data_IF_237603407633
#
_entry.id   IF_237603407633
#
_cell.length_a   1.000
_cell.length_b   1.000
_cell.length_c   1.000
_cell.angle_alpha   90.00
_cell.angle_beta   90.00
_cell.angle_gamma   90.00
#
_symmetry.space_group_name_H-M   'P 1'
#
loop_
_entity.id
_entity.type
_entity.pdbx_description
1 polymer ?
#
# COMPACT_ATOMS: atom_id res chain seq x y z
N UNK A 1 -25.72 -2.85 0.03
CA UNK A 1 -25.75 -1.22 -1.16
C UNK A 1 -25.78 -1.58 -2.89
N UNK A 2 -27.33 -1.13 -3.22
CA UNK A 2 -27.41 -1.07 -4.42
C UNK A 2 -26.49 -0.99 -5.28
N UNK A 3 -25.95 -1.77 -6.75
CA UNK A 3 -25.34 -2.07 -7.58
C UNK A 3 -25.67 -1.25 -8.78
N UNK A 4 -25.64 -0.02 -8.54
CA UNK A 4 -25.96 1.08 -9.88
C UNK A 4 -24.45 2.22 -9.71
N UNK A 5 -24.06 1.63 -10.89
CA UNK A 5 -22.70 2.56 -11.42
C UNK A 5 -22.11 3.94 -10.53
N UNK A 6 -21.29 3.10 -9.67
CA UNK A 6 -20.42 3.55 -9.30
C UNK A 6 -18.95 3.80 -9.23
N UNK A 7 -18.62 3.96 -10.60
CA UNK A 7 -17.58 3.87 -11.47
C UNK A 7 -16.33 4.97 -10.35
N UNK A 8 -16.28 5.19 -8.99
CA UNK A 8 -15.54 6.00 -8.17
C UNK A 8 -13.68 6.43 -8.97
N UNK A 9 -12.98 5.20 -9.67
CA UNK A 9 -12.28 5.50 -10.40
C UNK A 9 -11.94 5.59 -11.75
N UNK A 10 -11.58 6.74 -11.47
CA UNK A 10 -11.66 7.54 -13.17
C UNK A 10 -10.45 7.23 -14.34
N UNK A 11 -9.12 6.51 -13.91
CA UNK A 11 -8.06 6.00 -14.56
C UNK A 11 -6.85 6.24 -14.04
N UNK A 12 -5.69 6.27 -14.65
CA UNK A 12 -4.49 6.49 -14.18
C UNK A 12 -4.18 7.99 -14.71
N UNK A 13 -3.38 8.50 -14.02
CA UNK A 13 -2.30 9.87 -14.58
C UNK A 13 -1.01 9.59 -14.07
N UNK A 14 -0.33 9.53 -15.30
CA UNK A 14 1.63 9.44 -15.19
C UNK A 14 2.16 10.69 -14.22
N UNK A 15 2.93 10.39 -13.33
CA UNK A 15 3.38 11.20 -12.50
C UNK A 15 4.73 11.95 -13.04
N UNK A 16 4.72 11.65 -14.20
CA UNK A 16 6.46 11.88 -14.54
C UNK A 16 5.85 13.22 -15.90
N UNK A 17 5.10 12.39 -16.83
CA UNK A 17 4.79 13.72 -18.23
C UNK A 17 3.22 13.82 -18.53
N UNK A 18 2.50 13.49 -17.22
CA UNK A 18 0.89 13.95 -17.05
C UNK A 18 -0.13 13.11 -17.94
N UNK A 19 0.40 12.33 -18.45
CA UNK A 19 -0.33 11.51 -19.52
C UNK A 19 -1.74 10.36 -18.99
N UNK A 20 -2.90 10.80 -19.15
CA UNK A 20 -3.87 10.17 -18.65
C UNK A 20 -4.28 8.90 -19.44
N UNK A 21 -4.60 7.62 -18.86
CA UNK A 21 -4.81 6.21 -19.30
C UNK A 21 -6.31 6.05 -18.34
N UNK A 22 -6.88 5.29 -19.49
CA UNK A 22 -8.15 4.39 -18.94
C UNK A 22 -7.88 3.65 -17.21
N UNK A 23 -8.97 3.01 -16.83
CA UNK A 23 -9.26 2.07 -16.09
C UNK A 23 -8.44 0.72 -16.44
N UNK A 24 -9.21 0.39 -18.16
CA UNK A 24 -8.90 -0.78 -18.80
C UNK A 24 -8.22 -0.49 -20.36
N UNK A 25 -6.86 -1.29 -20.16
CA UNK A 25 -6.39 -2.47 -19.72
C UNK A 25 -5.62 -1.66 -18.56
N UNK A 26 -5.34 -2.47 -17.39
CA UNK A 26 -4.64 -2.44 -16.67
C UNK A 26 -3.36 -2.36 -16.78
N UNK A 27 -2.40 -1.08 -16.27
CA UNK A 27 -1.13 -1.01 -16.38
C UNK A 27 0.02 -0.49 -15.62
N UNK A 28 1.04 -1.07 -15.25
CA UNK A 28 1.99 -1.07 -14.15
C UNK A 28 2.57 0.44 -14.14
N UNK A 29 2.75 0.37 -15.43
CA UNK A 29 3.80 1.34 -15.65
C UNK A 29 2.96 2.78 -17.20
N UNK A 30 3.56 3.87 -17.13
CA UNK A 30 3.13 4.56 -18.54
C UNK A 30 3.58 4.21 -19.45
N UNK A 31 2.98 3.75 -20.72
CA UNK A 31 3.34 3.42 -21.50
C UNK A 31 4.11 4.26 -22.62
N UNK A 32 4.42 5.77 -22.25
CA UNK A 32 4.98 7.21 -23.11
C UNK A 32 6.79 7.31 -22.31
N UNK A 33 6.54 6.95 -21.17
CA UNK A 33 7.71 7.89 -19.89
C UNK A 33 8.07 6.24 -19.21
N UNK A 34 7.35 5.56 -18.58
CA UNK A 34 7.77 4.71 -17.82
C UNK A 34 7.67 4.70 -16.65
N UNK A 35 7.55 6.58 -16.68
CA UNK A 35 7.36 6.71 -14.98
C UNK A 35 5.68 6.06 -14.33
N UNK A 36 5.57 6.25 -12.68
CA UNK A 36 4.63 5.58 -12.44
C UNK A 36 3.01 6.18 -12.59
N UNK A 37 2.64 5.27 -12.30
CA UNK A 37 1.32 5.82 -12.51
C UNK A 37 0.37 6.07 -11.39
N UNK A 38 -0.93 7.06 -11.14
CA UNK A 38 -1.35 7.49 -10.38
C UNK A 38 -2.84 7.66 -10.24
N UNK A 39 -3.38 6.60 -9.27
CA UNK A 39 -4.77 6.28 -9.75
C UNK A 39 -5.87 7.35 -9.71
N UNK A 40 -6.68 7.57 -10.36
CA UNK A 40 -7.48 9.05 -10.36
C UNK A 40 -9.04 8.70 -9.40
N UNK A 41 -9.26 9.45 -9.23
CA UNK A 41 -10.57 8.66 -8.26
C UNK A 41 -11.64 10.23 -8.64
N UNK A 42 -13.45 9.99 -8.89
CA UNK A 42 -14.03 10.58 -8.71
C UNK A 42 -14.19 11.28 -7.20
N UNK A 43 -13.68 12.07 -6.70
CA UNK A 43 -14.21 13.17 -5.04
C UNK A 43 -15.22 13.62 -5.29
N UNK A 44 -15.98 13.90 -6.49
CA UNK A 44 -17.67 14.14 -6.32
C UNK A 44 -18.42 13.00 -5.51
N UNK A 45 -18.52 12.54 -6.62
CA UNK A 45 -19.15 11.31 -6.27
C UNK A 45 -18.97 10.46 -5.35
N UNK A 46 -17.66 10.30 -4.73
CA UNK A 46 -17.14 9.66 -3.31
C UNK A 46 -17.79 10.30 -2.03
N UNK A 47 -17.57 11.87 -2.01
CA UNK A 47 -18.31 12.95 -0.80
C UNK A 47 -19.69 12.58 -0.96
N UNK A 48 -20.58 12.27 -2.27
CA UNK A 48 -21.91 11.79 -2.07
C UNK A 48 -22.12 10.76 -1.37
N UNK A 49 -21.13 9.87 -1.49
CA UNK A 49 -21.42 8.50 -0.87
C UNK A 49 -21.18 7.69 0.13
N UNK A 50 -19.92 8.63 0.39
CA UNK A 50 -18.87 8.16 1.71
C UNK A 50 -18.85 9.34 2.90
N UNK A 51 -18.95 9.57 4.09
CA UNK A 51 -18.64 10.16 5.17
C UNK A 51 -18.20 9.43 6.01
N UNK A 52 -17.74 10.48 7.01
CA UNK A 52 -16.98 10.33 8.25
C UNK A 52 -17.90 9.48 9.52
N UNK A 53 -18.94 9.20 9.07
CA UNK A 53 -19.86 8.43 10.22
C UNK A 53 -20.21 7.21 9.87
N UNK A 54 -19.91 7.07 8.32
CA UNK A 54 -19.78 5.29 7.54
C UNK A 54 -18.54 4.90 8.41
N UNK A 55 -17.35 5.07 8.36
CA UNK A 55 -16.41 4.39 9.10
C UNK A 55 -16.95 3.71 10.38
N UNK A 56 -17.20 4.43 11.62
CA UNK A 56 -17.41 4.41 12.65
C UNK A 56 -19.17 3.05 12.54
N UNK A 57 -19.84 3.08 10.99
CA UNK A 57 -20.49 1.48 11.55
C UNK A 57 -19.96 0.42 10.56
N UNK A 58 -18.58 0.39 10.87
CA UNK A 58 -17.46 -0.82 9.71
C UNK A 58 -17.55 -1.80 11.11
N UNK A 59 -17.47 -2.80 10.68
CA UNK A 59 -17.92 -3.70 11.94
C UNK A 59 -16.09 -4.09 12.52
N UNK A 60 -15.02 -3.63 11.58
CA UNK A 60 -13.67 -4.35 12.09
C UNK A 60 -12.93 -3.01 11.79
N UNK A 61 -11.62 -2.68 12.40
CA UNK A 61 -10.69 -2.52 12.15
C UNK A 61 -9.42 -2.70 11.35
N UNK A 62 -10.17 -2.34 10.08
CA UNK A 62 -8.83 -2.62 8.78
C UNK A 62 -9.04 -1.63 7.87
N UNK A 63 -7.92 -1.84 7.37
CA UNK A 63 -8.13 -1.09 5.52
C UNK A 63 -9.12 -0.60 4.63
N UNK A 64 -10.07 -1.59 5.20
CA UNK A 64 -10.70 -1.64 4.11
C UNK A 64 -12.39 -0.83 4.39
N UNK A 65 -12.40 -0.32 5.57
CA UNK A 65 -12.82 1.05 6.11
C UNK A 65 -12.64 2.44 5.23
N UNK A 66 -11.29 2.49 3.75
CA UNK A 66 -11.49 3.37 3.51
C UNK A 66 -11.61 2.72 1.78
N UNK A 67 -12.15 1.93 1.57
CA UNK A 67 -12.97 1.05 0.35
C UNK A 67 -13.12 2.40 -0.68
N UNK A 68 -13.73 3.22 -0.28
CA UNK A 68 -14.19 4.41 -1.39
C UNK A 68 -13.00 4.94 -2.12
N UNK A 69 -11.69 4.89 -1.63
CA UNK A 69 -10.15 5.44 -1.64
C UNK A 69 -9.51 4.49 -2.01
N UNK A 70 -9.58 2.83 -2.47
CA UNK A 70 -9.16 1.63 -3.00
C UNK A 70 -9.51 1.87 -4.52
N UNK A 71 -8.11 1.17 -5.09
CA UNK A 71 -8.49 1.03 -6.71
C UNK A 71 -9.47 -0.52 -7.10
N UNK A 72 -10.47 -0.59 -6.38
CA UNK A 72 -10.57 -2.48 -6.03
C UNK A 72 -12.57 -2.21 -5.76
N UNK A 73 -12.94 -3.09 -6.66
CA UNK A 73 -14.59 -2.93 -6.62
C UNK A 73 -15.32 -3.98 -5.39
N UNK A 74 -14.28 -4.61 -5.30
CA UNK A 74 -15.05 -5.80 -4.08
C UNK A 74 -13.70 -6.18 -3.31
N UNK A 75 -14.25 -5.46 -1.86
CA UNK A 75 -13.58 -5.79 -0.61
C UNK A 75 -13.56 -7.33 -0.22
N UNK A 76 -12.52 -8.02 0.46
CA UNK A 76 -12.59 -9.17 0.82
C UNK A 76 -14.00 -9.45 1.53
N UNK A 77 -14.40 -11.04 1.66
CA UNK A 77 -15.47 -11.09 2.15
C UNK A 77 -14.91 -11.54 3.79
N UNK A 78 -14.20 -12.36 3.69
CA UNK A 78 -12.97 -12.87 4.77
C UNK A 78 -12.46 -11.62 5.67
N UNK A 79 -13.06 -10.95 6.51
CA UNK A 79 -12.03 -10.05 7.50
C UNK A 79 -11.41 -10.65 8.66
N UNK A 80 -11.23 -11.84 8.84
CA UNK A 80 -10.63 -12.51 10.01
C UNK A 80 -9.05 -12.14 9.95
N UNK A 81 -8.49 -12.34 9.15
CA UNK A 81 -7.22 -11.13 9.21
C UNK A 81 -7.15 -9.61 8.49
N UNK A 82 -6.65 -8.65 9.09
CA UNK A 82 -6.88 -7.39 8.98
C UNK A 82 -5.66 -6.47 8.63
N UNK A 83 -5.10 -6.57 7.47
CA UNK A 83 -4.16 -5.45 7.65
C UNK A 83 -4.54 -3.94 8.08
N UNK A 84 -4.39 -3.22 8.53
CA UNK A 84 -4.54 -1.61 9.04
C UNK A 84 -5.01 -1.92 10.34
N UNK A 85 -5.96 -1.27 11.00
CA UNK A 85 -6.78 -0.45 12.51
C UNK A 85 -5.29 -0.56 13.33
N UNK A 86 -4.29 -0.42 13.15
CA UNK A 86 -3.06 -0.63 13.96
C UNK A 86 -2.42 0.52 15.05
N UNK A 87 -2.38 0.01 16.33
CA UNK A 87 -2.43 1.55 17.02
C UNK A 87 -1.72 2.88 17.06
N UNK A 88 -2.74 3.56 16.74
CA UNK A 88 -1.89 4.71 17.15
C UNK A 88 -1.53 5.58 18.84
N UNK A 89 0.49 4.40 19.08
CA UNK A 89 0.38 5.15 20.56
C UNK A 89 0.94 6.31 20.55
N UNK A 90 0.06 7.05 22.23
CA UNK A 90 0.26 8.41 22.24
C UNK A 90 1.18 8.40 23.44
N UNK A 91 1.64 9.98 22.99
CA UNK A 91 3.13 10.51 24.57
C UNK A 91 2.85 12.02 24.24
N UNK A 92 1.86 12.47 25.23
CA UNK A 92 1.21 13.32 25.09
C UNK A 92 2.09 14.33 26.58
N UNK A 93 2.66 15.99 25.78
CA UNK A 93 3.58 16.90 26.23
C UNK A 93 4.86 16.25 26.63
N UNK A 94 5.52 15.28 25.97
CA UNK A 94 7.02 15.15 26.13
C UNK A 94 7.96 15.99 25.99
N UNK A 95 9.11 15.59 27.04
CA UNK A 95 9.86 16.87 26.72
C UNK A 95 10.81 16.59 25.45
N UNK A 96 11.43 17.50 24.52
CA UNK A 96 12.66 17.51 23.59
C UNK A 96 13.49 18.49 23.58
N UNK A 97 14.54 18.45 22.74
CA UNK A 97 15.55 19.75 23.05
C UNK A 97 14.59 20.85 22.15
N UNK A 98 13.90 20.65 21.40
CA UNK A 98 13.07 21.53 20.88
C UNK A 98 12.01 21.98 21.71
N UNK A 99 11.44 21.38 22.95
CA UNK A 99 10.74 21.83 23.88
C UNK A 99 9.43 20.49 23.92
N UNK A 100 7.98 21.13 24.22
CA UNK A 100 7.14 20.03 24.71
C UNK A 100 6.38 19.62 23.10
N UNK A 101 6.08 18.60 23.21
CA UNK A 101 5.38 17.94 22.19
C UNK A 101 4.83 16.87 22.63
N UNK A 102 3.41 16.89 21.71
CA UNK A 102 2.51 15.13 21.43
C UNK A 102 3.31 14.71 20.39
N UNK A 103 3.99 13.53 20.95
CA UNK A 103 4.48 12.47 19.94
C UNK A 103 3.52 11.38 19.55
N UNK A 104 3.13 11.04 18.45
CA UNK A 104 2.54 9.61 18.41
C UNK A 104 3.41 9.09 17.49
N UNK A 105 2.92 7.77 17.94
CA UNK A 105 3.89 6.29 16.95
C UNK A 105 3.48 5.58 16.37
N UNK A 106 2.96 5.64 14.83
CA UNK A 106 1.72 5.06 14.30
C UNK A 106 2.12 3.31 13.97
N UNK A 107 2.00 2.36 15.47
CA UNK A 107 2.67 0.59 15.20
C UNK A 107 2.79 -0.42 13.83
N UNK A 108 2.81 -0.58 12.84
CA UNK A 108 2.44 -0.87 11.74
C UNK A 108 3.32 -1.98 12.16
N UNK A 109 3.78 -2.69 13.13
CA UNK A 109 4.10 -3.70 13.56
C UNK A 109 2.96 -4.45 13.60
N UNK A 110 1.90 -4.15 14.00
CA UNK A 110 1.09 -4.62 14.80
C UNK A 110 -0.08 -5.71 13.64
N UNK A 111 0.43 -5.09 11.80
CA UNK A 111 0.21 -5.99 10.74
C UNK A 111 0.70 -7.41 10.54
N UNK A 112 -0.48 -8.54 10.25
CA UNK A 112 0.03 -9.64 10.42
C UNK A 112 1.02 -10.22 9.94
N UNK A 113 1.90 -9.87 8.89
CA UNK A 113 3.09 -10.22 8.98
C UNK A 113 4.35 -9.81 9.49
N UNK A 114 3.51 -8.48 10.53
CA UNK A 114 4.61 -7.09 11.59
C UNK A 114 4.68 -6.10 10.16
N UNK A 115 4.24 -5.84 9.19
CA UNK A 115 4.90 -4.91 8.62
C UNK A 115 3.54 -4.13 8.14
N UNK A 116 3.96 -2.66 7.88
CA UNK A 116 3.45 -1.95 6.58
C UNK A 116 2.94 -2.20 5.70
N UNK A 117 3.64 -3.15 4.93
CA UNK A 117 4.09 -3.89 3.56
C UNK A 117 2.12 -4.89 3.81
N UNK A 118 1.94 -5.35 4.53
CA UNK A 118 0.38 -5.93 4.69
C UNK A 118 -0.39 -5.35 3.43
N UNK A 119 -0.76 -3.57 3.98
CA UNK A 119 -1.65 -2.93 3.66
C UNK A 119 -1.62 -2.63 2.07
N UNK A 120 -0.28 -2.36 1.56
CA UNK A 120 -0.16 -2.84 -0.26
C UNK A 120 -0.49 -4.08 -1.08
N UNK A 121 0.02 -5.29 0.10
CA UNK A 121 -0.08 -6.71 -0.52
C UNK A 121 -1.73 -7.17 -0.92
N UNK A 122 -2.30 -6.49 0.58
CA UNK A 122 -3.54 -6.72 0.89
C UNK A 122 -4.37 -6.42 -0.16
N UNK A 123 -4.25 -5.07 -0.63
CA UNK A 123 -5.17 -4.31 -2.08
C UNK A 123 -4.67 -4.80 -3.20
N UNK A 124 -3.04 -5.29 -3.16
CA UNK A 124 -2.89 -5.55 -4.17
C UNK A 124 -3.26 -7.26 -4.77
N UNK A 125 -4.02 -8.58 -4.16
CA UNK A 125 -4.18 -9.63 -3.73
C UNK A 125 -5.46 -9.40 -4.67
N UNK A 126 -6.24 -8.51 -3.80
CA UNK A 126 -7.77 -8.15 -4.52
C UNK A 126 -8.13 -7.32 -5.76
N UNK A 127 -6.99 -6.50 -6.30
CA UNK A 127 -6.83 -6.28 -7.41
C UNK A 127 -6.58 -7.30 -8.22
N UNK A 128 -5.88 -8.55 -8.49
CA UNK A 128 -5.30 -9.74 -8.65
C UNK A 128 -6.67 -10.45 -8.76
N UNK A 129 -7.45 -10.22 -7.89
CA UNK A 129 -8.68 -11.46 -7.76
C UNK A 129 -9.35 -10.61 -9.04
N UNK A 130 -9.56 -9.75 -9.20
CA UNK A 130 -10.33 -8.64 -10.18
C UNK A 130 -9.56 -9.25 -11.43
N UNK A 131 -8.73 -8.95 -11.69
CA UNK A 131 -8.19 -9.37 -13.24
C UNK A 131 -8.12 -10.61 -13.44
N UNK A 132 -8.37 -12.02 -12.25
CA UNK A 132 -8.07 -13.05 -12.52
C UNK A 132 -6.65 -14.10 -12.50
N UNK A 133 -6.20 -13.38 -11.92
CA UNK A 133 -4.97 -13.70 -11.47
C UNK A 133 -4.81 -14.30 -9.97
N UNK A 134 -4.35 -15.68 -10.07
CA UNK A 134 -3.65 -16.67 -8.96
C UNK A 134 -2.74 -16.47 -8.26
N UNK A 135 -1.45 -15.88 -9.23
CA UNK A 135 -0.27 -15.94 -9.21
C UNK A 135 0.10 -14.32 -8.54
N UNK A 136 0.96 -14.43 -8.06
CA UNK A 136 1.27 -13.39 -7.63
C UNK A 136 3.02 -13.01 -7.09
N UNK A 137 3.60 -12.80 -8.17
CA UNK A 137 5.26 -12.68 -8.24
C UNK A 137 5.92 -11.27 -7.07
N UNK A 138 7.03 -11.43 -6.69
CA UNK A 138 7.90 -10.34 -6.39
C UNK A 138 8.94 -10.27 -6.51
N UNK A 139 10.10 -9.70 -6.49
CA UNK A 139 11.77 -10.13 -6.26
C UNK A 139 11.43 -9.16 -5.08
N UNK A 140 12.14 -9.72 -3.66
CA UNK A 140 12.15 -9.23 -2.57
C UNK A 140 12.83 -10.17 -1.47
N UNK A 141 13.73 -10.18 -0.57
CA UNK A 141 14.25 -10.05 0.81
C UNK A 141 14.11 -10.05 1.43
N UNK A 142 13.22 -8.91 1.98
CA UNK A 142 12.20 -8.70 3.39
C UNK A 142 11.13 -8.65 3.30
N UNK A 143 10.61 -7.25 4.03
CA UNK A 143 9.03 -7.56 4.66
C UNK A 143 7.99 -7.35 3.51
N UNK A 144 8.46 -7.34 2.60
CA UNK A 144 7.63 -6.75 1.25
C UNK A 144 7.24 -8.40 0.71
N UNK A 145 8.29 -9.48 0.66
CA UNK A 145 8.39 -10.77 0.31
C UNK A 145 7.71 -11.85 1.54
N UNK A 146 8.10 -11.56 2.45
CA UNK A 146 6.95 -11.98 3.85
C UNK A 146 5.59 -11.18 4.02
N UNK A 147 5.25 -10.24 3.66
CA UNK A 147 3.85 -9.88 3.65
C UNK A 147 3.19 -10.92 2.17
N UNK A 148 3.79 -10.56 1.49
CA UNK A 148 3.14 -11.56 0.35
C UNK A 148 3.16 -12.90 0.86
N UNK A 149 4.13 -13.32 0.82
CA UNK A 149 4.19 -14.89 1.36
C UNK A 149 2.83 -14.91 2.60
N UNK A 150 2.78 -14.08 3.45
CA UNK A 150 1.83 -14.34 4.49
C UNK A 150 0.31 -13.98 4.32
N UNK A 151 0.25 -13.04 3.48
CA UNK A 151 -1.12 -12.67 3.08
C UNK A 151 -1.89 -13.75 2.10
N UNK A 152 -0.50 -13.86 1.09
CA UNK A 152 -0.83 -15.22 -0.23
C UNK A 152 -1.44 -16.59 0.44
N UNK A 153 -0.66 -17.18 1.73
CA UNK A 153 -1.21 -18.54 2.64
C UNK A 153 -2.44 -18.04 3.24
N UNK A 154 -2.98 -17.06 3.16
CA UNK A 154 -4.47 -16.49 3.86
C UNK A 154 -5.60 -16.63 2.66
N UNK A 155 -5.27 -16.04 1.99
CA UNK A 155 -6.14 -15.61 0.68
C UNK A 155 -6.13 -16.74 -0.31
N UNK A 156 -5.51 -17.87 -0.18
CA UNK A 156 -5.20 -19.34 -0.91
C UNK A 156 -4.46 -19.03 -2.34
N UNK A 157 -4.29 -17.55 -2.88
CA UNK A 157 -3.13 -17.44 -3.56
C UNK A 157 -1.30 -18.24 -3.49
N UNK A 158 -0.73 -18.20 -4.83
CA UNK A 158 0.28 -18.98 -5.28
C UNK A 158 1.38 -17.44 -5.04
N UNK A 159 2.09 -17.23 -4.34
CA UNK A 159 3.27 -16.44 -4.26
C UNK A 159 4.57 -17.07 -4.76
N UNK A 160 5.00 -15.96 -5.33
CA UNK A 160 6.35 -16.49 -5.78
C UNK A 160 7.40 -15.26 -5.48
N UNK A 161 8.33 -15.85 -5.09
CA UNK A 161 9.57 -14.70 -4.54
C UNK A 161 10.78 -15.33 -5.00
N UNK A 162 10.95 -13.80 -6.17
CA UNK A 162 12.54 -13.60 -6.43
C UNK A 162 13.81 -13.68 -5.39
N UNK A 163 14.83 -13.98 -5.27
CA UNK A 163 15.48 -13.58 -4.57
C UNK A 163 17.56 -14.04 -4.80
N UNK A 164 17.99 -12.72 -4.55
CA UNK A 164 19.28 -13.31 -4.71
C UNK A 164 19.76 -14.64 -4.41
N UNK A 165 20.30 -15.31 -4.70
CA UNK A 165 20.88 -16.74 -4.46
C UNK A 165 21.73 -16.85 -2.62
N UNK A 166 22.24 -15.48 -2.70
CA UNK A 166 23.03 -15.17 -1.67
C UNK A 166 22.32 -14.56 -0.47
N UNK A 167 20.91 -14.23 -0.45
CA UNK A 167 20.15 -14.20 0.21
C UNK A 167 20.24 -14.22 1.98
N UNK A 168 20.48 -13.90 3.04
CA UNK A 168 20.48 -14.74 4.33
C UNK A 168 19.65 -15.76 4.25
N UNK A 169 19.64 -16.52 4.84
CA UNK A 169 18.76 -17.85 5.71
C UNK A 169 17.78 -16.93 6.42
N UNK A 170 18.36 -16.47 7.25
CA UNK A 170 16.99 -15.66 7.98
C UNK A 170 16.37 -14.58 7.82
N UNK A 171 16.47 -14.28 6.82
CA UNK A 171 15.99 -12.98 5.72
C UNK A 171 14.69 -14.16 5.13
N UNK A 172 14.99 -15.36 4.76
CA UNK A 172 13.55 -16.05 4.02
C UNK A 172 13.26 -16.88 4.64
N UNK A 173 13.12 -17.65 6.33
CA UNK A 173 12.56 -17.68 7.21
C UNK A 173 11.29 -17.53 7.02
N UNK A 174 10.70 -16.77 7.02
CA UNK A 174 9.37 -16.22 7.51
C UNK A 174 8.66 -16.72 6.18
N UNK A 175 9.51 -15.99 4.77
CA UNK A 175 8.86 -16.75 3.45
C UNK A 175 8.56 -18.03 3.25
N UNK A 176 9.48 -18.96 3.70
CA UNK A 176 9.31 -20.48 3.51
C UNK A 176 8.31 -20.87 4.56
N UNK A 177 8.26 -20.35 5.86
CA UNK A 177 6.96 -20.59 6.45
C UNK A 177 5.70 -20.11 6.26
N UNK A 178 5.47 -19.54 5.15
CA UNK A 178 4.02 -19.17 5.14
C UNK A 178 4.24 -20.30 3.72
N UNK A 179 4.85 -21.00 3.21
CA UNK A 179 4.62 -21.61 1.95
C UNK A 179 4.64 -21.09 1.30
N UNK A 180 5.64 -19.90 0.76
CA UNK A 180 5.80 -19.12 -0.85
C UNK A 180 7.01 -20.23 -1.60
N UNK A 181 6.64 -20.04 -2.44
CA UNK A 181 7.97 -20.60 -4.00
C UNK A 181 8.39 -19.72 -3.80
N UNK A 182 10.04 -19.63 -3.27
CA UNK A 182 11.01 -19.16 -3.69
C UNK A 182 11.50 -19.51 -5.06
N UNK A 183 12.78 -18.92 -5.37
CA UNK A 183 13.56 -18.98 -6.64
C UNK A 183 14.66 -17.93 -6.49
N UNK A 184 15.62 -19.04 -6.41
CA UNK A 184 17.07 -18.62 -6.06
C UNK A 184 17.24 -17.69 -7.32
N UNK A 185 17.86 -16.85 -7.43
CA UNK A 185 18.94 -15.97 -8.56
C UNK A 185 20.08 -16.17 -8.43
N UNK A 186 20.73 -16.62 -9.19
CA UNK A 186 22.57 -16.43 -9.58
C UNK A 186 22.94 -15.00 -9.69
N UNK A 187 22.67 -13.61 -9.03
CA UNK A 187 22.69 -12.65 -9.54
C UNK A 187 22.35 -11.77 -8.01
N UNK A 188 22.28 -10.35 -8.58
CA UNK A 188 21.68 -9.12 -7.79
C UNK A 188 20.60 -8.89 -7.73
N UNK A 189 20.44 -7.74 -6.82
CA UNK A 189 18.87 -7.92 -6.55
C UNK A 189 18.11 -7.54 -7.35
N UNK A 190 18.45 -6.60 -8.67
CA UNK A 190 17.92 -5.97 -9.78
C UNK A 190 17.93 -7.12 -10.91
N UNK A 191 19.04 -8.02 -10.55
CA UNK A 191 18.34 -9.16 -11.58
C UNK A 191 17.68 -10.01 -11.74
N UNK A 192 17.87 -9.97 -9.95
CA UNK A 192 16.29 -10.92 -9.75
C UNK A 192 15.03 -10.01 -9.81
N UNK A 193 14.91 -8.82 -9.85
CA UNK A 193 14.03 -7.46 -9.80
C UNK A 193 13.71 -7.74 -11.65
N UNK A 194 14.66 -7.35 -12.19
CA UNK A 194 13.75 -8.09 -13.64
C UNK A 194 13.74 -9.22 -14.17
N UNK A 195 14.27 -10.32 -13.90
CA UNK A 195 13.78 -11.17 -14.02
C UNK A 195 12.45 -12.03 -13.29
N UNK A 196 12.00 -10.81 -12.56
CA UNK A 196 10.41 -10.98 -11.61
C UNK A 196 9.78 -10.41 -12.68
N UNK A 197 9.86 -9.38 -13.08
CA UNK A 197 8.59 -8.64 -14.54
C UNK A 197 8.94 -9.51 -15.56
N UNK A 198 9.65 -10.16 -16.04
CA UNK A 198 9.70 -11.24 -17.49
C UNK A 198 9.25 -12.05 -17.24
N UNK A 199 9.29 -12.91 -16.06
CA UNK A 199 8.32 -13.96 -15.25
C UNK A 199 6.91 -13.82 -15.60
N UNK A 200 6.55 -12.50 -14.52
CA UNK A 200 5.10 -12.33 -14.33
C UNK A 200 4.62 -11.90 -16.03
N UNK A 201 4.98 -11.74 -16.73
CA UNK A 201 4.24 -11.34 -18.01
C UNK A 201 4.27 -12.40 -18.93
N UNK A 202 5.47 -13.30 -19.04
CA UNK A 202 5.14 -14.70 -19.68
C UNK A 202 4.38 -15.50 -19.08
N UNK A 203 4.01 -15.39 -17.81
CA UNK A 203 3.04 -16.48 -17.03
C UNK A 203 1.49 -15.46 -17.20
N UNK A 204 1.76 -14.55 -17.31
CA UNK A 204 0.73 -13.79 -16.74
C UNK A 204 0.34 -13.34 -15.73
N UNK A 205 1.23 -13.68 -14.63
CA UNK A 205 1.13 -13.33 -13.23
C UNK A 205 0.69 -12.21 -12.61
N UNK A 206 0.72 -11.42 -11.71
CA UNK A 206 0.31 -10.65 -11.12
C UNK A 206 1.58 -9.85 -10.28
N UNK A 207 2.28 -8.82 -10.93
CA UNK A 207 3.45 -8.07 -10.40
C UNK A 207 2.88 -7.35 -9.13
N UNK A 208 3.47 -7.62 -7.73
CA UNK A 208 3.58 -7.52 -6.26
C UNK A 208 5.09 -6.06 -5.75
N UNK A 209 5.51 -6.01 -7.50
CA UNK A 209 6.37 -4.44 -7.04
C UNK A 209 6.06 -3.49 -7.19
N UNK A 210 6.82 -2.65 -5.84
CA UNK A 210 6.32 -1.65 -5.38
C UNK A 210 6.86 -0.33 -6.71
N UNK A 211 7.93 -0.50 -6.97
CA UNK A 211 8.38 0.71 -7.97
C UNK A 211 7.71 0.54 -9.41
N UNK A 212 6.53 -0.16 -9.94
CA UNK A 212 5.83 -0.04 -10.37
C UNK A 212 4.38 -0.52 -10.76
N UNK A 213 4.03 -0.83 -9.63
CA UNK A 213 2.66 -0.87 -9.33
C UNK A 213 1.87 0.17 -8.59
N UNK A 214 1.02 0.79 -9.52
CA UNK A 214 0.14 2.36 -9.22
C UNK A 214 -1.27 1.29 -7.79
N UNK A 215 -1.21 0.42 -7.80
CA UNK A 215 -2.13 -0.23 -6.18
C UNK A 215 -1.48 -0.08 -5.04
N UNK A 216 -0.20 -0.63 -5.22
CA UNK A 216 0.33 -0.33 -4.19
C UNK A 216 0.72 0.82 -2.93
N UNK A 217 0.48 1.99 -3.62
CA UNK A 217 0.70 3.31 -3.28
C UNK A 217 -0.59 3.41 -2.40
N UNK A 218 -1.74 3.17 -3.36
CA UNK A 218 -2.81 3.30 -2.55
C UNK A 218 -3.52 2.29 -1.20
N UNK A 219 -2.69 0.99 -1.47
CA UNK A 219 -2.66 0.41 0.12
C UNK A 219 -1.91 1.05 1.16
N UNK A 220 -1.03 1.53 1.00
CA UNK A 220 0.11 2.00 1.69
C UNK A 220 -0.35 3.42 2.36
N UNK A 221 -1.33 4.11 1.70
CA UNK A 221 -2.32 5.61 1.70
C UNK A 221 -2.97 5.43 3.03
N UNK A 222 -3.32 3.67 3.35
CA UNK A 222 -4.50 4.22 4.30
C UNK A 222 -3.90 3.79 5.36
N UNK A 223 -2.33 4.06 5.88
CA UNK A 223 -2.24 4.36 7.25
C UNK A 223 -1.84 6.08 7.36
N UNK A 224 -1.88 6.70 6.07
CA UNK A 224 -2.33 8.41 6.63
C UNK A 224 -3.89 8.79 6.81
N UNK A 225 -4.52 7.77 6.17
CA UNK A 225 -6.23 8.06 6.60
C UNK A 225 -6.36 7.66 7.75
N UNK A 226 -5.85 6.34 8.23
CA UNK A 226 -5.74 5.99 9.64
C UNK A 226 -5.04 6.96 10.60
N UNK A 227 -4.49 7.41 10.63
CA UNK A 227 -3.40 8.80 11.33
C UNK A 227 -4.71 10.13 11.27
N UNK A 228 -5.28 10.57 10.51
CA UNK A 228 -6.09 11.44 10.21
C UNK A 228 -7.29 10.79 10.92
N UNK A 229 -8.32 9.79 10.83
CA UNK A 229 -9.21 9.40 11.69
C UNK A 229 -8.82 9.51 13.16
N UNK A 230 -7.63 8.69 13.87
CA UNK A 230 -7.08 8.31 14.50
C UNK A 230 -7.27 9.78 15.87
N UNK A 231 -6.70 10.64 14.85
CA UNK A 231 -6.42 12.21 15.58
C UNK A 231 -8.03 13.08 15.44
N UNK A 232 -8.85 12.20 15.35
CA UNK A 232 -9.97 13.34 15.16
C UNK A 232 -10.07 14.34 13.64
N UNK A 233 -9.35 14.11 12.75
CA UNK A 233 -9.10 14.82 11.66
C UNK A 233 -8.58 16.07 11.99
N UNK A 234 -7.72 16.20 13.40
CA UNK A 234 -6.96 16.75 13.75
C UNK A 234 -4.96 16.59 12.77
N UNK A 235 -5.18 18.02 11.93
CA UNK A 235 -3.68 17.80 10.65
C UNK A 235 -2.58 17.53 11.77
N UNK A 236 -1.64 16.54 12.49
CA UNK A 236 -0.35 16.61 12.77
C UNK A 236 0.12 17.82 12.30
N UNK A 237 1.06 18.12 12.87
CA UNK A 237 2.71 19.71 12.25
C UNK A 237 3.15 18.97 11.14
N UNK A 238 3.56 17.97 11.77
CA UNK A 238 4.87 17.19 10.90
C UNK A 238 4.19 15.40 11.56
N UNK A 239 4.80 14.70 10.14
CA UNK A 239 5.02 13.31 10.02
C UNK A 239 6.39 12.93 9.52
N UNK A 240 7.08 11.78 10.39
CA UNK A 240 8.33 11.19 10.48
C UNK A 240 7.83 10.45 9.38
N UNK A 241 8.63 10.12 8.17
CA UNK A 241 8.08 8.86 7.60
C UNK A 241 9.24 8.10 7.45
N UNK A 242 9.76 7.16 7.94
CA UNK A 242 10.98 6.11 7.34
C UNK A 242 10.81 5.74 5.91
N UNK A 243 11.88 6.32 5.19
CA UNK A 243 12.34 5.88 3.49
C UNK A 243 13.02 5.25 2.59
N UNK A 244 12.90 4.34 2.32
CA UNK A 244 13.64 3.34 1.67
C UNK A 244 13.36 4.14 0.02
N UNK A 245 12.09 3.13 -0.96
CA UNK A 245 11.92 3.46 -1.97
C UNK A 245 11.10 4.67 -2.64
N UNK A 246 10.52 5.14 -1.52
CA UNK A 246 9.81 6.36 -1.13
C UNK A 246 8.31 6.06 -1.78
N UNK A 247 7.85 4.56 -1.74
CA UNK A 247 6.44 5.02 -1.49
C UNK A 247 5.30 5.36 -0.55
N UNK A 248 6.04 4.36 0.43
CA UNK A 248 5.52 4.73 2.16
C UNK A 248 4.96 6.43 1.99
N UNK A 249 5.83 7.08 2.01
CA UNK A 249 6.06 8.41 1.71
C UNK A 249 4.65 9.08 1.15
N UNK A 250 5.04 8.51 0.13
CA UNK A 250 3.99 9.08 -1.40
C UNK A 250 2.55 8.61 -0.99
N UNK A 251 2.46 7.57 -0.57
CA UNK A 251 1.08 6.60 0.27
C UNK A 251 0.54 7.86 1.29
N UNK A 252 1.74 8.36 2.20
CA UNK A 252 1.13 9.35 3.33
C UNK A 252 0.71 10.66 2.79
N UNK A 253 1.41 11.06 1.69
CA UNK A 253 0.99 12.20 1.32
C UNK A 253 0.00 12.55 0.44
N UNK A 254 -0.57 11.54 -0.32
CA UNK A 254 -1.94 11.14 -1.33
C UNK A 254 -2.92 10.84 0.06
N UNK A 255 -2.67 10.22 1.04
CA UNK A 255 -3.70 10.24 1.76
C UNK A 255 -4.56 11.35 2.32
N UNK A 256 -3.30 12.06 2.95
CA UNK A 256 -3.84 14.11 2.97
C UNK A 256 -4.21 14.31 2.26
N UNK A 257 -4.00 14.21 0.85
CA UNK A 257 -4.29 15.05 -0.56
C UNK A 257 -6.00 14.58 -0.71
N UNK A 258 -6.15 13.20 -0.84
CA UNK A 258 -7.16 12.99 -0.79
C UNK A 258 -8.53 13.22 0.27
N UNK A 259 -7.83 13.33 1.37
CA UNK A 259 -8.73 13.92 2.62
C UNK A 259 -9.14 15.76 2.50
N UNK A 260 -7.90 16.28 1.59
CA UNK A 260 -8.25 17.60 1.39
C UNK A 260 -9.75 17.91 0.19
N UNK A 261 -9.43 16.33 -0.73
CA UNK A 261 -10.07 16.84 -1.93
C UNK A 261 -11.72 16.37 -1.62
N UNK A 262 -11.91 15.74 -0.53
CA UNK A 262 -12.90 15.26 0.21
C UNK A 262 -13.59 15.91 1.07
N UNK A 263 -12.88 17.26 1.07
CA UNK A 263 -13.02 18.55 2.64
C UNK A 263 -13.10 17.99 3.84
N UNK A 264 -12.91 16.91 3.80
CA UNK A 264 -12.46 16.68 5.60
C UNK A 264 -11.65 17.10 6.29
N UNK A 265 -10.98 17.72 6.09
CA UNK A 265 -9.40 18.35 6.29
C UNK A 265 -8.92 19.92 5.34
N UNK A 266 -8.44 20.49 5.97
CA UNK A 266 -8.50 22.03 5.52
C UNK A 266 -7.00 22.58 5.01
N UNK A 267 -5.73 21.54 5.66
CA UNK A 267 -4.38 21.51 5.38
C UNK A 267 -3.14 20.15 5.39
N UNK A 268 -2.41 20.33 4.50
CA UNK A 268 -1.65 19.32 4.40
C UNK A 268 -0.86 19.40 5.98
N UNK A 269 -0.43 18.02 6.29
CA UNK A 269 1.14 18.18 7.47
C UNK A 269 2.10 18.09 6.76
N UNK A 270 3.35 18.62 7.29
CA UNK A 270 4.74 18.66 7.02
C UNK A 270 5.12 17.04 6.74
N UNK A 271 5.10 16.37 5.28
CA UNK A 271 6.09 14.94 5.69
C UNK A 271 7.85 14.91 5.65
N UNK A 272 7.91 14.57 6.72
CA UNK A 272 9.59 14.30 6.37
C UNK A 272 10.03 13.05 6.24
N UNK A 273 10.88 12.85 5.03
CA UNK A 273 11.57 11.64 4.95
C UNK A 273 12.76 11.39 6.16
N UNK A 274 12.64 10.18 6.46
CA UNK A 274 13.90 10.06 6.67
C UNK A 274 14.70 8.42 6.62
N UNK A 275 15.91 8.87 6.12
CA UNK A 275 16.93 8.19 5.35
C UNK A 275 18.30 8.18 6.40
N UNK A 276 18.46 6.52 6.31
CA UNK A 276 19.93 6.29 6.68
C UNK A 276 20.95 7.10 5.97
N UNK A 277 22.34 7.58 6.30
CA UNK A 277 23.48 7.37 6.46
C UNK A 277 24.11 6.98 5.25
N UNK A 278 24.42 7.80 3.97
CA UNK A 278 24.81 6.34 2.75
C UNK A 278 23.21 6.20 1.80
N UNK A 279 22.11 6.63 2.44
CA UNK A 279 21.37 5.71 1.37
C UNK A 279 20.47 7.17 0.72
N UNK A 280 20.98 7.81 -0.23
CA UNK A 280 20.11 8.70 -1.23
C UNK A 280 18.88 8.34 -1.38
#
# INVERSE_FOLDING_TARGET
>A
MNKENTNRILGYKCVGCGKEYPVEPFLYQCQKCNSNLDVQYDYDLIREIWTVDDLKQFPYQSLWRYHPLLPVENPPENLSMQSGGTPLLSFPGMLTDIGKVNLYVKDDTRNPSGSLKDRATEVGIRHADELGKDTIVAASTGNAAASLAALAAFYEKKAVILTPAAAPPAKLTQILQYGAILYPVDGTYDDAFELSILVAEANGWYSRSTGINPVLVEGKKTVGLEIAEQLNWQVPNKIFVPTGDGCIIAGVYKAFLDLIRLGWITKLPQLIAVQAEGSP
#
